data_IF_555313274720
#
_entry.id   IF_555313274720
#
_cell.length_a   1.000
_cell.length_b   1.000
_cell.length_c   1.000
_cell.angle_alpha   90.00
_cell.angle_beta   90.00
_cell.angle_gamma   90.00
#
_symmetry.space_group_name_H-M   'P 1'
#
loop_
_entity.id
_entity.type
_entity.pdbx_description
1 polymer ?
#
# COMPACT_ATOMS: atom_id res chain seq x y z
N UNK A 1 10.98 40.07 48.82
CA UNK A 1 10.51 39.06 48.85
C UNK A 1 8.90 38.57 48.22
N UNK A 2 9.19 38.08 47.01
CA UNK A 2 8.15 37.28 46.36
C UNK A 2 8.38 36.79 45.10
N UNK A 3 8.61 35.31 45.66
CA UNK A 3 9.04 34.24 44.55
C UNK A 3 8.06 34.02 43.40
N UNK A 4 8.06 34.62 41.65
CA UNK A 4 7.23 34.32 41.02
C UNK A 4 7.66 32.49 40.69
N UNK A 5 6.64 31.55 40.81
CA UNK A 5 7.17 30.26 40.18
C UNK A 5 6.38 29.99 38.73
N UNK A 6 7.45 29.64 37.48
CA UNK A 6 7.05 29.54 36.57
C UNK A 6 6.30 28.47 36.24
N UNK A 7 5.18 28.11 35.29
CA UNK A 7 4.31 27.47 34.67
C UNK A 7 4.96 26.87 33.42
N UNK A 8 5.37 25.79 33.70
CA UNK A 8 5.48 25.15 32.04
C UNK A 8 4.00 24.40 31.60
N UNK A 9 3.74 24.98 30.50
CA UNK A 9 2.86 24.52 30.49
C UNK A 9 3.35 23.20 28.77
N UNK A 10 3.06 22.10 29.50
CA UNK A 10 2.94 20.73 28.24
C UNK A 10 1.99 21.21 27.35
N UNK A 11 2.26 21.59 26.22
CA UNK A 11 1.86 21.39 24.97
C UNK A 11 1.62 19.70 24.73
N UNK A 12 0.38 19.43 23.99
CA UNK A 12 -0.20 17.97 23.37
C UNK A 12 1.48 17.56 22.64
N UNK A 13 1.48 16.25 23.16
CA UNK A 13 2.50 15.49 22.83
C UNK A 13 2.22 15.57 20.87
N UNK A 14 2.52 16.10 20.05
CA UNK A 14 2.30 15.29 18.73
C UNK A 14 2.55 13.71 18.21
N UNK A 15 1.69 12.99 18.44
CA UNK A 15 2.36 11.47 18.00
C UNK A 15 3.38 10.88 17.70
N UNK A 16 4.25 11.25 17.74
CA UNK A 16 5.33 10.60 16.78
C UNK A 16 4.80 8.95 16.75
N UNK A 17 4.53 8.64 15.36
CA UNK A 17 4.25 7.45 14.77
C UNK A 17 5.16 6.61 14.63
N UNK A 18 5.41 5.45 15.14
CA UNK A 18 6.56 4.30 15.34
C UNK A 18 6.63 4.20 13.57
N UNK A 19 7.83 3.93 13.22
CA UNK A 19 7.91 3.74 11.86
C UNK A 19 8.36 2.37 12.08
N UNK A 20 7.56 1.94 10.86
CA UNK A 20 7.66 0.47 10.18
C UNK A 20 7.20 -0.07 11.26
N UNK A 21 6.16 -0.27 11.73
CA UNK A 21 5.26 -1.53 12.50
C UNK A 21 4.56 -2.74 11.53
N UNK A 22 4.43 -1.96 10.36
CA UNK A 22 3.56 -2.98 9.18
C UNK A 22 4.48 -4.07 8.98
N UNK A 23 4.22 -5.02 9.04
CA UNK A 23 4.80 -6.37 9.03
C UNK A 23 5.79 -7.17 10.02
N UNK A 24 5.26 -6.31 11.18
CA UNK A 24 6.28 -6.99 12.59
C UNK A 24 4.90 -6.46 13.80
N UNK A 25 3.78 -5.99 14.16
CA UNK A 25 2.80 -6.15 14.52
C UNK A 25 1.56 -6.74 13.68
N UNK A 26 1.25 -6.04 13.34
CA UNK A 26 -0.20 -6.63 12.24
C UNK A 26 0.63 -7.30 10.86
N UNK A 27 0.33 -7.52 10.65
CA UNK A 27 0.79 -8.72 9.06
C UNK A 27 2.15 -9.36 9.38
N UNK A 28 2.60 -10.06 10.37
CA UNK A 28 3.97 -10.48 9.73
C UNK A 28 4.28 -11.38 8.93
N UNK A 29 5.21 -11.99 8.07
CA UNK A 29 5.07 -12.61 7.15
C UNK A 29 5.40 -13.99 7.42
N UNK A 30 5.95 -14.05 9.21
CA UNK A 30 5.88 -15.42 9.57
C UNK A 30 4.56 -16.32 9.85
N UNK A 31 3.39 -15.13 9.30
CA UNK A 31 2.15 -15.95 10.19
C UNK A 31 1.58 -16.33 9.12
N UNK A 32 1.14 -17.88 9.47
CA UNK A 32 0.74 -18.97 8.42
C UNK A 32 -0.29 -18.23 7.39
N UNK A 33 -0.28 -18.50 5.85
CA UNK A 33 -1.23 -17.29 5.06
C UNK A 33 -1.48 -16.05 4.47
N UNK A 34 -0.51 -15.72 5.08
CA UNK A 34 0.07 -14.24 4.40
C UNK A 34 0.50 -13.95 3.37
N UNK A 35 0.71 -14.94 2.55
CA UNK A 35 1.60 -15.34 1.39
C UNK A 35 -0.05 -15.02 0.34
N UNK A 36 -1.18 -16.36 1.01
CA UNK A 36 -2.27 -16.21 0.64
C UNK A 36 -3.17 -14.88 0.48
N UNK A 37 -3.07 -14.12 1.81
CA UNK A 37 -4.09 -13.03 1.57
C UNK A 37 -3.45 -12.03 0.93
N UNK A 38 -1.86 -11.86 0.70
CA UNK A 38 -1.44 -10.87 -0.67
C UNK A 38 -1.74 -11.10 -1.89
N UNK A 39 -1.56 -12.63 -2.21
CA UNK A 39 -2.08 -12.86 -3.43
C UNK A 39 -3.74 -13.05 -4.02
N UNK A 40 -4.53 -12.61 -2.70
CA UNK A 40 -5.91 -12.52 -3.04
C UNK A 40 -6.07 -11.12 -3.28
N UNK A 41 -5.18 -9.70 -2.95
CA UNK A 41 -5.11 -9.03 -3.31
C UNK A 41 -4.32 -8.38 -4.67
N UNK A 42 -3.27 -9.29 -5.00
CA UNK A 42 -2.97 -9.73 -6.48
C UNK A 42 -3.40 -9.90 -7.20
N UNK A 43 -4.71 -11.11 -7.11
CA UNK A 43 -5.63 -11.18 -8.02
C UNK A 43 -6.86 -10.51 -8.34
N UNK A 44 -6.69 -9.50 -7.78
CA UNK A 44 -8.01 -8.34 -7.72
C UNK A 44 -7.31 -7.04 -8.24
N UNK A 45 -6.11 -6.53 -7.80
CA UNK A 45 -5.66 -5.48 -8.59
C UNK A 45 -4.17 -5.48 -9.76
N UNK A 46 -3.88 -6.72 -9.95
CA UNK A 46 -2.53 -7.33 -10.93
C UNK A 46 -2.51 -6.66 -12.19
N UNK A 47 -4.02 -6.84 -12.63
CA UNK A 47 -4.87 -6.81 -14.24
C UNK A 47 -4.68 -5.26 -14.75
N UNK A 48 -5.42 -4.27 -13.94
CA UNK A 48 -5.20 -3.57 -13.40
C UNK A 48 -3.92 -2.33 -13.38
N UNK A 49 -3.01 -2.79 -12.53
CA UNK A 49 -1.63 -2.42 -12.47
C UNK A 49 -0.69 -2.56 -13.63
N UNK A 50 -1.17 -3.80 -13.93
CA UNK A 50 -0.23 -4.14 -14.89
C UNK A 50 -0.65 -3.38 -16.70
N UNK A 51 -2.03 -2.90 -16.81
CA UNK A 51 -2.71 -2.22 -17.86
C UNK A 51 -2.11 -0.92 -17.71
N UNK A 52 -1.85 0.07 -16.90
CA UNK A 52 -1.56 0.96 -16.67
C UNK A 52 0.22 0.60 -16.98
N UNK A 53 0.65 0.33 -16.22
CA UNK A 53 2.26 -0.35 -16.28
C UNK A 53 2.66 0.13 -17.90
N UNK A 54 2.13 -1.01 -18.54
CA UNK A 54 2.28 -0.87 -19.79
C UNK A 54 1.63 -0.22 -20.82
N UNK A 55 0.43 1.10 -20.60
CA UNK A 55 0.04 1.89 -21.11
C UNK A 55 1.19 2.91 -20.98
N UNK A 56 2.02 3.22 -19.56
CA UNK A 56 2.79 3.91 -19.65
C UNK A 56 4.70 3.32 -20.27
N UNK A 57 4.64 2.71 -21.37
CA UNK A 57 5.65 2.36 -21.68
C UNK A 57 6.48 1.37 -21.55
N UNK A 58 6.45 0.76 -20.26
CA UNK A 58 6.77 -1.04 -19.38
C UNK A 58 6.59 -2.12 -20.63
N UNK A 59 7.75 -2.14 -21.26
CA UNK A 59 8.86 -3.17 -22.10
C UNK A 59 9.81 -3.85 -22.33
N UNK A 60 9.92 -4.07 -23.38
CA UNK A 60 11.63 -4.45 -23.78
C UNK A 60 12.90 -3.65 -23.51
N UNK A 61 14.12 -3.62 -22.74
CA UNK A 61 15.23 -3.07 -22.41
C UNK A 61 14.43 -2.42 -21.36
N UNK A 62 13.38 -2.21 -20.74
CA UNK A 62 13.50 -1.37 -19.26
C UNK A 62 14.43 -2.33 -18.01
N UNK A 63 14.46 -1.69 -17.34
CA UNK A 63 15.15 -1.74 -15.81
C UNK A 63 14.33 -1.47 -14.75
N UNK A 64 13.54 -1.82 -14.08
CA UNK A 64 12.01 -1.77 -13.11
C UNK A 64 12.57 -2.16 -11.88
N UNK A 65 12.12 -1.11 -11.15
CA UNK A 65 12.88 -1.29 -9.67
C UNK A 65 10.49 -1.28 -8.73
N UNK A 66 10.91 -2.47 -7.96
CA UNK A 66 9.61 -2.76 -7.12
C UNK A 66 9.80 -2.69 -5.91
N UNK A 67 9.43 -1.99 -5.30
CA UNK A 67 9.47 -1.83 -3.46
C UNK A 67 8.28 -2.17 -3.04
N UNK A 68 8.53 -2.76 -2.08
CA UNK A 68 7.27 -3.47 -1.53
C UNK A 68 6.74 -4.44 -1.57
N UNK A 69 7.89 -5.75 -2.53
CA UNK A 69 7.18 -6.55 -3.72
C UNK A 69 6.34 -7.80 -3.54
N UNK A 70 6.74 -8.16 -2.08
CA UNK A 70 5.39 -8.99 -1.31
C UNK A 70 5.82 -10.15 -1.77
N UNK A 71 4.32 -11.34 -2.43
CA UNK A 71 4.85 -12.41 -3.31
C UNK A 71 5.36 -12.16 -4.38
N UNK A 72 5.76 -11.26 -4.97
CA UNK A 72 6.19 -10.58 -6.45
C UNK A 72 5.62 -10.79 -7.11
N UNK A 73 4.13 -10.41 -7.32
CA UNK A 73 3.02 -10.46 -8.11
C UNK A 73 3.24 -9.89 -9.82
N UNK A 74 3.50 -8.56 -9.68
CA UNK A 74 3.61 -7.29 -10.07
C UNK A 74 4.89 -7.93 -10.90
N UNK A 75 6.08 -7.90 -9.97
CA UNK A 75 6.93 -8.06 -10.73
C UNK A 75 7.59 -9.40 -11.69
N UNK A 76 6.89 -10.14 -11.49
CA UNK A 76 6.73 -11.62 -12.68
C UNK A 76 6.29 -11.27 -12.99
N UNK A 77 5.08 -10.78 -13.04
CA UNK A 77 4.17 -9.96 -14.38
C UNK A 77 4.93 -9.17 -15.70
N UNK A 78 5.56 -8.12 -14.78
CA UNK A 78 6.37 -7.49 -15.57
C UNK A 78 7.56 -8.12 -16.52
N UNK A 79 8.36 -9.17 -16.15
CA UNK A 79 8.89 -9.43 -16.84
C UNK A 79 7.89 -10.61 -17.77
N UNK A 80 7.05 -11.42 -17.56
CA UNK A 80 6.65 -12.56 -18.41
C UNK A 80 5.71 -12.13 -19.51
N UNK A 81 4.92 -10.71 -18.77
CA UNK A 81 3.82 -10.51 -20.10
C UNK A 81 4.02 -8.70 -20.33
N UNK A 82 4.76 -8.11 -19.72
CA UNK A 82 4.80 -6.44 -20.45
C UNK A 82 6.28 -6.73 -21.24
N UNK A 83 7.07 -8.03 -20.70
CA UNK A 83 8.59 -8.37 -21.57
C UNK A 83 9.86 -7.16 -21.03
N UNK A 84 9.78 -6.86 -20.01
CA UNK A 84 10.71 -6.07 -19.21
C UNK A 84 12.03 -6.85 -19.04
N UNK A 85 13.57 -6.41 -19.60
CA UNK A 85 14.17 -7.16 -19.45
C UNK A 85 14.77 -7.57 -17.66
N UNK A 86 14.64 -6.83 -16.74
CA UNK A 86 15.20 -6.55 -15.35
C UNK A 86 14.01 -5.98 -14.34
N UNK A 87 13.78 -6.88 -13.64
CA UNK A 87 13.22 -6.22 -12.10
C UNK A 87 13.70 -6.48 -10.91
N UNK A 88 14.33 -5.67 -10.36
CA UNK A 88 14.89 -5.32 -9.01
C UNK A 88 13.51 -5.60 -7.80
N UNK A 89 13.35 -6.15 -6.92
CA UNK A 89 12.17 -6.29 -6.27
C UNK A 89 12.99 -6.12 -4.41
N UNK A 90 12.59 -4.91 -3.95
CA UNK A 90 12.50 -4.24 -2.59
C UNK A 90 11.92 -5.02 -2.29
N UNK A 91 11.64 -5.66 -0.66
CA UNK A 91 11.17 -5.68 0.78
C UNK A 91 11.85 -5.68 1.70
N UNK A 92 11.46 -5.69 2.68
CA UNK A 92 12.05 -5.74 3.96
C UNK A 92 12.39 -7.65 4.55
N UNK A 93 11.32 -8.04 3.84
CA UNK A 93 11.20 -9.54 4.28
C UNK A 93 10.85 -10.50 2.68
N UNK A 94 12.21 -10.76 1.77
CA UNK A 94 12.00 -11.25 1.02
C UNK A 94 11.93 -13.42 0.73
N UNK A 95 11.24 -13.67 1.35
CA UNK A 95 11.12 -14.73 1.80
C UNK A 95 10.27 -15.67 0.68
N UNK A 96 9.10 -14.67 0.66
CA UNK A 96 7.86 -14.71 -0.69
C UNK A 96 8.76 -14.56 -1.98
N UNK A 97 9.22 -13.89 -1.95
CA UNK A 97 10.04 -13.82 -3.03
C UNK A 97 10.88 -14.95 -3.19
N UNK A 98 12.03 -14.79 -2.79
CA UNK A 98 13.11 -15.99 -2.89
C UNK A 98 12.54 -17.59 -3.20
N UNK A 99 11.42 -17.74 -2.17
CA UNK A 99 10.43 -19.22 -3.01
C UNK A 99 10.19 -19.50 -4.12
N UNK A 100 9.91 -18.39 -4.91
CA UNK A 100 9.47 -18.33 -6.41
C UNK A 100 10.66 -17.77 -7.08
N UNK A 101 11.72 -18.76 -7.57
CA UNK A 101 12.84 -17.66 -8.29
C UNK A 101 11.93 -17.59 -9.84
N UNK A 102 12.73 -16.50 -10.60
CA UNK A 102 12.39 -15.84 -11.78
C UNK A 102 13.21 -15.74 -12.57
N UNK A 103 13.69 -16.04 -13.41
CA UNK A 103 14.67 -15.24 -14.80
C UNK A 103 14.86 -13.47 -14.64
N UNK A 104 15.59 -12.66 -14.43
CA UNK A 104 15.24 -11.48 -14.88
C UNK A 104 14.81 -10.79 -13.85
N UNK A 105 14.79 -11.51 -12.10
CA UNK A 105 13.85 -11.27 -11.41
C UNK A 105 15.21 -10.91 -9.75
N UNK A 106 15.69 -10.03 -9.87
CA UNK A 106 16.83 -9.80 -8.67
C UNK A 106 15.81 -9.36 -7.32
N UNK A 107 16.47 -9.66 -6.04
CA UNK A 107 15.88 -10.12 -4.98
C UNK A 107 16.89 -8.55 -4.16
N UNK A 108 16.27 -7.78 -3.41
CA UNK A 108 17.31 -6.87 -2.03
C UNK A 108 16.29 -7.04 -1.57
N UNK A 109 16.73 -7.59 0.44
CA UNK A 109 16.32 -7.38 1.38
C UNK A 109 16.80 -5.76 1.99
N UNK A 110 16.02 -5.05 2.10
CA UNK A 110 16.42 -3.38 2.64
C UNK A 110 14.99 -2.29 2.99
N UNK A 111 15.05 -1.71 4.23
CA UNK A 111 14.36 -0.96 4.34
C UNK A 111 14.48 0.42 3.60
N UNK A 112 13.51 0.45 2.99
CA UNK A 112 13.44 1.77 1.46
C UNK A 112 13.89 2.93 2.56
N UNK A 113 12.97 3.21 3.57
CA UNK A 113 13.45 4.61 4.53
C UNK A 113 14.89 4.39 4.57
N UNK A 114 15.86 3.35 4.47
CA UNK A 114 17.19 3.62 5.45
C UNK A 114 17.92 4.85 4.28
N UNK A 115 18.50 5.90 5.10
CA UNK A 115 19.07 6.83 4.65
C UNK A 115 20.26 6.56 3.14
N UNK A 116 20.91 5.28 3.61
CA UNK A 116 21.82 4.46 2.47
C UNK A 116 21.35 3.75 0.78
N UNK A 117 19.82 3.82 1.23
CA UNK A 117 19.43 3.08 0.30
C UNK A 117 19.05 3.77 -0.95
N UNK A 118 19.97 3.22 -1.85
CA UNK A 118 20.31 3.65 -3.02
C UNK A 118 20.82 2.35 -4.32
N UNK A 119 19.66 1.89 -4.93
CA UNK A 119 19.82 0.50 -5.64
C UNK A 119 19.82 0.54 -6.76
N UNK A 120 20.51 1.64 -6.85
CA UNK A 120 20.78 2.19 -8.87
C UNK A 120 19.69 3.26 -9.66
N UNK A 121 19.26 3.09 -10.44
CA UNK A 121 19.02 3.97 -11.26
C UNK A 121 17.90 3.34 -12.49
N UNK A 122 16.43 3.60 -12.66
CA UNK A 122 15.65 2.36 -12.99
C UNK A 122 14.81 3.66 -14.36
N UNK A 123 13.68 2.78 -15.11
CA UNK A 123 13.37 3.50 -16.37
C UNK A 123 11.90 3.78 -15.58
N UNK A 124 11.84 2.85 -14.48
CA UNK A 124 10.27 2.55 -14.19
C UNK A 124 10.78 2.00 -12.95
N UNK A 125 10.17 3.35 -11.81
CA UNK A 125 9.92 2.86 -9.82
C UNK A 125 8.63 2.66 -9.69
N UNK A 126 8.02 1.52 -9.13
CA UNK A 126 6.87 1.26 -8.87
C UNK A 126 6.82 1.20 -7.31
N UNK A 127 5.60 1.09 -6.90
CA UNK A 127 5.01 1.03 -5.36
C UNK A 127 4.01 0.56 -5.57
N UNK A 128 3.53 -0.62 -5.05
CA UNK A 128 1.68 -1.03 -4.36
C UNK A 128 1.69 -0.65 -3.11
N UNK A 129 0.51 -0.56 -2.38
CA UNK A 129 0.36 -0.94 -0.88
C UNK A 129 1.78 -0.55 0.00
N UNK A 130 2.60 0.26 -0.07
CA UNK A 130 4.15 0.46 0.46
C UNK A 130 3.35 1.88 1.26
N UNK A 131 3.38 2.96 0.60
CA UNK A 131 3.76 4.16 0.85
C UNK A 131 2.75 4.68 2.23
N UNK A 132 1.17 4.10 2.16
CA UNK A 132 0.20 4.59 2.75
C UNK A 132 0.64 4.07 4.42
N UNK A 133 1.60 3.24 4.35
CA UNK A 133 2.34 2.65 5.68
C UNK A 133 3.12 3.23 6.32
N UNK A 134 3.91 4.24 5.45
CA UNK A 134 4.95 5.09 5.78
C UNK A 134 4.71 6.74 6.40
N UNK A 135 5.71 7.20 7.34
CA UNK A 135 5.46 8.00 8.03
C UNK A 135 6.20 9.05 7.33
N UNK A 136 7.77 9.02 6.25
CA UNK A 136 8.24 9.59 6.08
C UNK A 136 7.70 9.64 4.09
N UNK A 137 6.66 9.37 3.82
CA UNK A 137 6.32 9.55 2.28
C UNK A 137 6.77 10.31 1.45
N UNK A 138 6.74 11.96 1.74
CA UNK A 138 6.85 12.55 0.87
C UNK A 138 8.49 12.61 0.58
N UNK A 139 9.29 12.86 1.63
CA UNK A 139 10.73 12.59 1.72
C UNK A 139 11.26 10.96 0.42
N UNK A 140 10.16 10.10 0.76
CA UNK A 140 10.34 9.09 0.16
C UNK A 140 10.19 9.06 -1.54
N UNK A 141 9.00 9.97 -1.97
CA UNK A 141 8.49 10.64 -3.42
C UNK A 141 10.03 10.90 -3.51
N UNK A 142 10.24 11.94 -3.23
CA UNK A 142 11.82 12.81 -4.27
C UNK A 142 12.74 11.98 -3.82
N UNK A 143 12.53 11.10 -3.13
CA UNK A 143 13.73 10.01 -3.29
C UNK A 143 13.59 9.05 -4.29
N UNK A 144 12.73 8.70 -4.56
CA UNK A 144 12.39 7.73 -5.21
C UNK A 144 12.69 8.59 -6.87
N UNK A 145 12.08 9.72 -6.93
CA UNK A 145 11.75 10.64 -8.19
C UNK A 145 13.63 10.51 -8.85
N UNK A 146 14.19 10.42 -7.89
CA UNK A 146 15.75 10.65 -7.71
C UNK A 146 16.30 9.46 -8.57
N UNK A 147 15.93 8.05 -7.98
CA UNK A 147 16.76 6.63 -8.64
C UNK A 147 15.29 6.45 -9.96
N UNK A 148 14.80 7.43 -10.72
CA UNK A 148 14.79 7.49 -11.98
C UNK A 148 15.90 7.55 -13.17
N UNK A 149 15.71 7.36 -14.49
CA UNK A 149 16.71 7.42 -15.58
C UNK A 149 15.99 8.99 -16.45
N UNK A 150 16.41 9.97 -16.57
CA UNK A 150 16.08 10.92 -17.49
C UNK A 150 14.62 10.37 -18.78
N UNK A 151 13.24 11.05 -18.22
CA UNK A 151 12.04 10.19 -19.05
C UNK A 151 11.64 9.31 -18.43
N UNK A 152 12.02 8.30 -16.80
CA UNK A 152 11.66 7.48 -16.30
C UNK A 152 10.52 7.98 -16.18
N UNK A 153 9.70 6.56 -14.98
CA UNK A 153 8.44 7.08 -14.48
C UNK A 153 8.30 6.25 -13.51
N UNK A 154 8.20 7.30 -12.27
CA UNK A 154 7.51 6.90 -10.87
C UNK A 154 6.19 6.39 -10.80
N UNK A 155 5.43 5.68 -10.43
CA UNK A 155 4.56 5.14 -10.04
C UNK A 155 4.09 4.44 -8.70
N UNK A 156 3.49 4.97 -7.98
CA UNK A 156 2.36 5.06 -6.89
C UNK A 156 0.80 4.18 -6.92
N UNK A 157 1.10 3.21 -6.23
CA UNK A 157 -0.60 2.49 -5.88
C UNK A 157 -0.66 2.40 -4.66
N UNK A 158 -1.80 3.06 -4.30
CA UNK A 158 -2.17 2.48 -2.76
C UNK A 158 -3.89 2.48 -2.81
N UNK A 159 -4.36 2.26 -1.47
CA UNK A 159 -5.70 2.15 -1.41
C UNK A 159 -6.22 3.30 -1.28
N UNK A 160 -7.18 3.47 -1.57
CA UNK A 160 -8.31 5.02 -1.17
C UNK A 160 -9.73 4.44 -1.00
N UNK A 161 -10.05 4.99 0.21
CA UNK A 161 -11.48 4.94 0.48
C UNK A 161 -12.56 5.91 0.20
N UNK A 162 -13.00 5.82 -1.29
CA UNK A 162 -13.96 7.05 -1.55
C UNK A 162 -15.55 5.78 -1.02
N UNK A 163 -15.83 5.07 -0.21
CA UNK A 163 -16.86 4.17 -0.15
C UNK A 163 -17.57 3.67 1.22
N UNK A 164 -16.56 4.35 1.84
CA UNK A 164 -16.92 3.99 3.35
C UNK A 164 -16.89 4.64 4.39
N UNK A 165 -16.46 5.92 4.34
CA UNK A 165 -16.40 7.02 5.50
C UNK A 165 -17.68 7.81 5.42
N UNK A 166 -18.69 7.54 4.47
CA UNK A 166 -19.78 8.63 4.45
C UNK A 166 -21.05 7.78 3.75
N UNK A 167 -20.89 6.31 3.98
CA UNK A 167 -21.75 5.21 3.21
C UNK A 167 -23.09 5.04 4.30
N UNK A 168 -24.18 4.33 4.17
CA UNK A 168 -24.97 4.22 5.22
C UNK A 168 -24.19 2.78 6.04
N UNK A 169 -24.56 2.71 6.72
CA UNK A 169 -24.43 2.09 8.23
C UNK A 169 -24.51 0.67 7.75
N UNK A 170 -23.72 -0.32 7.22
CA UNK A 170 -23.92 -1.99 6.71
C UNK A 170 -22.82 -2.39 7.65
N UNK A 171 -22.90 -3.92 7.78
CA UNK A 171 -21.64 -4.72 8.68
C UNK A 171 -19.94 -4.42 8.12
N UNK A 172 -20.40 -4.30 6.86
CA UNK A 172 -18.75 -4.08 6.00
C UNK A 172 -18.73 -2.58 6.44
N UNK A 173 -19.31 -1.40 5.72
CA UNK A 173 -18.79 -0.26 6.26
C UNK A 173 -18.28 -0.34 7.50
N UNK A 174 -19.30 -0.48 8.57
CA UNK A 174 -18.13 -0.19 10.18
C UNK A 174 -17.22 -1.40 10.03
N UNK A 175 -17.19 -2.31 9.74
CA UNK A 175 -15.59 -2.97 9.96
C UNK A 175 -14.71 -2.15 9.08
N UNK A 176 -14.80 -1.60 7.64
CA UNK A 176 -13.66 -1.28 7.46
C UNK A 176 -13.62 0.36 8.21
N UNK A 177 -14.72 1.14 8.76
CA UNK A 177 -14.33 2.60 9.42
C UNK A 177 -13.50 2.06 10.38
N UNK A 178 -13.82 0.86 11.35
CA UNK A 178 -13.00 0.54 12.47
C UNK A 178 -11.50 -0.26 12.08
N UNK A 179 -11.04 -1.32 10.89
CA UNK A 179 -10.18 -1.61 10.77
C UNK A 179 -9.04 -0.47 10.18
N UNK A 180 -9.72 0.91 9.27
CA UNK A 180 -8.99 2.12 9.07
C UNK A 180 -8.46 2.67 10.24
N UNK A 181 -9.33 3.31 11.19
CA UNK A 181 -8.77 3.46 12.23
C UNK A 181 -7.92 2.90 13.20
N UNK A 182 -8.05 1.56 12.94
CA UNK A 182 -6.87 0.74 14.12
C UNK A 182 -5.74 0.55 13.57
N UNK A 183 -5.72 0.10 12.30
CA UNK A 183 -4.58 0.37 11.77
C UNK A 183 -3.68 1.75 11.50
N UNK A 184 -4.11 2.94 11.85
CA UNK A 184 -3.85 4.14 11.78
C UNK A 184 -3.09 4.58 13.19
N UNK A 185 -3.94 4.04 14.31
CA UNK A 185 -3.97 4.27 15.48
C UNK A 185 -2.28 3.19 15.80
N UNK A 186 -2.66 1.84 15.45
CA UNK A 186 -1.54 1.17 15.79
C UNK A 186 -0.27 1.02 14.69
N UNK A 187 -0.45 1.34 13.79
CA UNK A 187 1.31 1.07 12.62
C UNK A 187 0.97 2.24 11.91
N UNK A 188 0.45 3.26 11.98
CA UNK A 188 0.33 4.38 11.41
C UNK A 188 -0.19 4.46 9.76
N UNK A 189 -0.76 3.14 9.23
CA UNK A 189 -1.31 3.59 8.09
C UNK A 189 -2.57 4.27 7.62
N UNK A 190 -2.58 4.90 6.79
CA UNK A 190 -2.94 6.54 6.77
C UNK A 190 -3.46 6.56 4.78
N UNK A 191 -4.63 6.28 4.64
CA UNK A 191 -5.47 5.92 3.43
C UNK A 191 -5.82 7.50 2.93
N UNK A 192 -5.96 8.82 3.97
CA UNK A 192 -6.44 9.85 3.48
C UNK A 192 -5.57 10.23 2.75
N UNK A 193 -4.46 10.05 2.88
CA UNK A 193 -3.58 10.95 2.30
C UNK A 193 -3.12 10.56 0.82
N UNK A 194 -3.41 8.90 0.54
CA UNK A 194 -3.11 8.61 -0.61
C UNK A 194 -3.97 9.63 -2.08
N UNK A 195 -4.65 10.41 -1.78
CA UNK A 195 -5.59 10.69 -2.89
C UNK A 195 -4.50 12.38 -3.09
N UNK A 196 -3.46 12.77 -2.22
CA UNK A 196 -2.86 13.45 -2.63
C UNK A 196 -1.25 13.51 -3.16
N UNK A 197 -1.13 12.11 -3.77
CA UNK A 197 -0.70 11.37 -4.57
C UNK A 197 0.35 12.67 -5.86
N UNK A 198 -0.44 13.18 -6.85
CA UNK A 198 -0.60 14.25 -7.89
C UNK A 198 0.18 15.40 -7.11
N UNK A 199 -0.17 15.91 -6.04
CA UNK A 199 0.13 17.19 -5.48
C UNK A 199 2.36 16.30 -5.18
N UNK A 200 2.00 15.53 -4.74
CA UNK A 200 3.81 14.80 -4.15
C UNK A 200 4.33 14.87 -5.14
N UNK A 201 4.25 14.16 -6.59
CA UNK A 201 4.71 14.01 -7.26
C UNK A 201 5.27 15.26 -7.81
N UNK A 202 4.40 15.93 -8.17
CA UNK A 202 4.62 17.66 -8.53
C UNK A 202 5.52 18.10 -7.81
N UNK A 203 5.61 18.38 -6.56
CA UNK A 203 6.45 18.74 -5.50
C UNK A 203 7.81 17.80 -5.97
N UNK A 204 7.90 17.23 -6.36
CA UNK A 204 9.15 15.93 -6.52
C UNK A 204 10.17 16.02 -7.55
N UNK A 205 9.12 17.38 -8.86
CA UNK A 205 9.84 18.03 -10.09
C UNK A 205 9.65 17.08 -11.33
N UNK A 206 8.37 15.92 -10.94
CA UNK A 206 8.04 15.41 -11.84
C UNK A 206 6.75 16.09 -12.89
N UNK A 207 6.87 15.49 -14.02
CA UNK A 207 6.23 15.81 -14.91
C UNK A 207 4.99 15.18 -15.80
N UNK A 208 3.87 15.55 -16.45
CA UNK A 208 3.42 14.42 -16.91
C UNK A 208 2.19 13.57 -16.48
N UNK A 209 2.13 14.79 -14.68
CA UNK A 209 1.48 13.70 -13.35
C UNK A 209 0.48 13.33 -13.66
N UNK A 210 -0.50 12.51 -13.56
CA UNK A 210 -1.75 11.93 -13.60
C UNK A 210 -2.24 10.72 -12.75
N UNK A 211 -3.35 10.67 -12.19
CA UNK A 211 -3.56 9.50 -11.73
C UNK A 211 -4.98 8.88 -11.52
N UNK A 212 -5.51 7.96 -11.83
CA UNK A 212 -6.34 7.40 -11.69
C UNK A 212 -7.10 6.33 -10.82
N UNK A 213 -8.06 6.03 -10.38
CA UNK A 213 -8.85 5.24 -9.22
C UNK A 213 -9.58 4.10 -9.96
N UNK A 214 -9.37 2.31 -9.41
CA UNK A 214 -10.31 1.87 -9.60
C UNK A 214 -10.66 1.19 -8.63
N UNK A 215 -12.38 0.59 -8.56
CA UNK A 215 -12.83 0.70 -7.81
C UNK A 215 -13.37 -0.73 -7.96
N UNK A 216 -13.14 -1.91 -6.86
CA UNK A 216 -13.81 -3.32 -7.11
C UNK A 216 -15.12 -3.50 -6.77
N UNK A 217 -16.03 -4.31 -7.17
CA UNK A 217 -16.79 -4.46 -6.57
C UNK A 217 -17.11 -5.72 -5.50
N UNK A 218 -17.63 -5.52 -4.68
CA UNK A 218 -18.02 -6.37 -3.67
C UNK A 218 -18.77 -8.01 -4.05
N UNK A 219 -18.44 -8.95 -4.47
CA UNK A 219 -18.81 -10.00 -4.97
C UNK A 219 -18.84 -11.56 -3.88
N UNK A 220 -19.67 -11.90 -3.29
CA UNK A 220 -19.74 -13.43 -2.74
C UNK A 220 -18.52 -14.14 -3.37
N UNK A 221 -17.74 -14.51 -2.61
CA UNK A 221 -16.55 -15.38 -2.95
C UNK A 221 -15.45 -14.77 -4.00
N UNK A 222 -15.37 -13.71 -4.70
CA UNK A 222 -14.46 -13.01 -5.15
C UNK A 222 -13.04 -12.69 -4.20
N UNK A 223 -11.89 -13.16 -4.86
CA UNK A 223 -10.57 -12.66 -4.13
C UNK A 223 -10.85 -10.97 -2.93
N UNK A 224 -11.46 -10.35 -3.72
CA UNK A 224 -11.22 -9.00 -3.05
C UNK A 224 -12.19 -9.39 -1.74
N UNK A 225 -13.22 -10.12 -1.67
CA UNK A 225 -14.12 -10.25 -0.01
C UNK A 225 -13.40 -10.60 0.46
N UNK A 226 -12.36 -11.75 0.01
CA UNK A 226 -11.67 -12.75 0.72
C UNK A 226 -10.63 -12.37 1.32
N UNK A 227 -9.86 -11.41 0.38
CA UNK A 227 -9.06 -10.45 1.26
C UNK A 227 -8.98 -9.42 2.46
N UNK A 228 -10.16 -9.06 2.61
CA UNK A 228 -10.92 -7.82 3.15
C UNK A 228 -11.34 -9.21 4.44
N UNK A 229 -11.86 -10.34 4.41
CA UNK A 229 -12.52 -10.65 5.51
C UNK A 229 -10.87 -11.37 6.70
N UNK A 230 -9.91 -11.91 5.18
CA UNK A 230 -8.47 -12.32 5.90
C UNK A 230 -7.96 -11.15 6.85
N UNK A 231 -7.81 -10.09 5.76
CA UNK A 231 -6.91 -8.90 6.67
C UNK A 231 -8.01 -8.21 7.76
N UNK A 232 -9.45 -8.50 7.96
CA UNK A 232 -10.45 -8.29 8.99
C UNK A 232 -9.76 -8.91 10.62
N UNK A 233 -9.56 -10.13 10.01
CA UNK A 233 -9.02 -11.73 11.25
C UNK A 233 -7.88 -11.66 11.45
N UNK A 234 -6.75 -10.40 10.92
CA UNK A 234 -5.40 -10.44 11.30
C UNK A 234 -5.60 -8.84 12.09
N UNK A 235 -6.27 -7.98 11.77
CA UNK A 235 -5.85 -7.04 12.40
C UNK A 235 -7.12 -6.68 13.53
N UNK A 236 -8.39 -7.70 13.48
CA UNK A 236 -8.82 -7.56 14.74
C UNK A 236 -8.64 -7.05 16.04
N UNK A 237 -7.57 -7.80 16.57
CA UNK A 237 -7.10 -6.67 18.19
C UNK A 237 -6.88 -4.98 17.92
N UNK A 238 -6.33 -4.78 16.52
CA UNK A 238 -6.59 -3.44 16.80
C UNK A 238 -8.06 -2.66 16.39
N UNK A 239 -8.50 -3.39 15.46
CA UNK A 239 -10.24 -3.08 14.89
C UNK A 239 -11.09 -2.43 16.42
N UNK A 240 -10.95 -4.12 17.39
CA UNK A 240 -11.67 -4.13 18.65
C UNK A 240 -11.28 -2.48 19.41
N UNK A 241 -9.71 -2.58 19.27
CA UNK A 241 -9.62 -1.38 20.40
C UNK A 241 -9.98 -0.12 20.07
N UNK A 242 -10.47 0.19 18.84
CA UNK A 242 -11.04 1.45 18.50
C UNK A 242 -12.51 1.50 18.99
N UNK A 243 -12.93 0.46 19.97
CA UNK A 243 -14.78 0.40 20.68
C UNK A 243 -15.63 0.65 19.39
N UNK A 244 -15.51 0.77 17.93
CA UNK A 244 -16.80 0.72 17.12
C UNK A 244 -16.52 -0.32 16.76
N UNK A 245 -16.26 -1.39 17.00
CA UNK A 245 -16.44 -2.75 16.70
C UNK A 245 -16.00 -3.47 18.04
N UNK A 246 -17.04 -5.19 18.35
CA UNK A 246 -16.50 -6.06 18.63
C UNK A 246 -16.89 -7.40 18.11
N UNK A 247 -16.47 -8.58 18.73
CA UNK A 247 -15.59 -9.85 17.89
C UNK A 247 -17.00 -10.12 16.50
N UNK A 248 -17.97 -10.17 17.72
CA UNK A 248 -18.98 -10.07 17.13
C UNK A 248 -19.54 -9.51 15.50
N UNK A 249 -19.10 -8.50 15.43
CA UNK A 249 -19.69 -7.65 14.70
C UNK A 249 -18.74 -7.46 13.60
N UNK A 250 -17.33 -8.25 13.31
CA UNK A 250 -16.14 -8.37 13.08
C UNK A 250 -17.05 -9.93 12.01
N UNK A 251 -17.06 -10.42 13.06
CA UNK A 251 -17.95 -11.82 12.47
C UNK A 251 -18.77 -11.47 11.29
N UNK A 252 -20.32 -10.78 11.91
CA UNK A 252 -21.44 -10.48 10.84
C UNK A 252 -20.75 -9.39 10.03
N UNK A 253 -19.62 -9.13 9.80
CA UNK A 253 -19.18 -8.21 8.78
C UNK A 253 -18.46 -8.91 7.56
N UNK A 254 -17.92 -10.53 8.02
CA UNK A 254 -17.35 -10.92 7.03
C UNK A 254 -18.19 -12.15 6.60
N UNK A 255 -19.73 -12.65 7.27
CA UNK A 255 -20.61 -13.21 6.74
C UNK A 255 -20.97 -12.40 6.14
N UNK A 256 -21.29 -10.96 6.06
CA UNK A 256 -21.85 -10.01 5.20
C UNK A 256 -21.04 -10.25 3.59
N UNK A 257 -20.20 -10.59 3.40
CA UNK A 257 -19.16 -10.27 2.09
C UNK A 257 -19.51 -11.45 1.56
N UNK A 258 -20.23 -12.62 1.96
CA UNK A 258 -20.70 -14.07 1.09
C UNK A 258 -22.08 -13.72 0.93
N UNK A 259 -23.18 -12.87 1.54
CA UNK A 259 -23.96 -12.66 1.41
C UNK A 259 -24.81 -12.14 0.05
N UNK A 260 -25.89 -12.06 -0.39
CA UNK A 260 -26.14 -11.92 -1.65
C UNK A 260 -26.69 -10.43 -1.60
N UNK A 261 -27.13 -9.87 -0.21
CA UNK A 261 -27.04 -8.89 0.08
C UNK A 261 -25.98 -7.71 0.05
N UNK A 262 -24.74 -8.14 0.01
CA UNK A 262 -23.73 -7.39 0.17
C UNK A 262 -23.97 -6.62 -1.47
N UNK A 263 -23.70 -5.11 -1.12
CA UNK A 263 -24.21 -4.59 -2.20
C UNK A 263 -22.83 -3.12 -2.58
N UNK A 264 -22.11 -3.03 -1.60
CA UNK A 264 -20.92 -2.52 -1.31
C UNK A 264 -20.07 -2.74 -2.47
N UNK A 265 -19.01 -1.52 -1.76
CA UNK A 265 -18.10 -1.11 -3.38
C UNK A 265 -16.43 -1.30 -2.17
N UNK A 266 -16.01 -1.97 -2.63
CA UNK A 266 -14.00 -1.88 -2.18
C UNK A 266 -13.88 -1.00 -2.32
N UNK A 267 -12.91 -0.14 -0.90
CA UNK A 267 -12.03 0.59 -1.48
C UNK A 267 -11.53 0.31 -2.76
N UNK A 268 -11.10 1.53 -3.43
CA UNK A 268 -10.21 2.06 -4.20
C UNK A 268 -9.00 1.46 -4.22
N UNK A 269 -8.12 1.64 -5.46
CA UNK A 269 -6.82 1.52 -5.88
C UNK A 269 -6.47 2.90 -6.56
N UNK A 270 -5.91 4.00 -5.79
CA UNK A 270 -5.81 4.88 -6.79
C UNK A 270 -3.90 4.60 -7.18
N UNK A 271 -4.02 4.98 -8.54
CA UNK A 271 -2.43 4.82 -9.15
C UNK A 271 -2.01 5.90 -9.67
N UNK A 272 -1.29 6.60 -9.18
CA UNK A 272 -0.43 7.71 -9.72
C UNK A 272 0.97 8.14 -10.29
N UNK A 273 0.87 8.47 -10.96
CA UNK A 273 1.92 9.10 -11.98
C UNK A 273 2.62 9.83 -12.23
N UNK A 274 4.23 9.94 -12.62
CA UNK A 274 4.68 11.11 -13.07
C UNK A 274 6.49 10.64 -13.65
N UNK A 275 6.33 11.43 -14.73
CA UNK A 275 8.36 11.06 -15.64
C UNK A 275 9.08 12.50 -14.94
N UNK A 276 10.29 11.57 -14.68
CA UNK A 276 11.20 12.46 -14.67
C UNK A 276 11.84 13.17 -15.35
N UNK A 277 11.58 14.47 -15.67
CA UNK A 277 12.35 15.80 -16.90
C UNK A 277 13.88 15.02 -17.85
N UNK A 278 13.75 15.39 -18.68
CA UNK A 278 14.82 14.48 -19.72
C UNK A 278 15.94 15.13 -19.62
#
# INVERSE_FOLDING_TARGET
>A
MSTHAGGSGDGPATGRGLPGRYGTEVFPPGRAGEDERIDLGALTYDDVTLARLRALGAGPGWHCLELGAGTGSVARRLLREAGVTRVLAVDRDVRFLAARPEPGLDLLEADVLDPGFDPGRFRLVHARFVLMHLTERERLIDRLGRLLVPGGVLVLGDAVDLTSADAPTTPYTRAMRAMWQGLRESIGTDVSWTPRYPEFLRAAGLTGVAAEVHVPPLVPGSPISGFWADTWDRARAAMTATGLVDDAAIEAAVRYLDSPDCADLSPGLITAWGHRPG
#
